data_IF_181391021503
#
_entry.id   IF_181391021503
#
_cell.length_a   1.000
_cell.length_b   1.000
_cell.length_c   1.000
_cell.angle_alpha   90.00
_cell.angle_beta   90.00
_cell.angle_gamma   90.00
#
_symmetry.space_group_name_H-M   'P 1'
#
loop_
_entity.id
_entity.type
_entity.pdbx_description
1 polymer ?
#
# COMPACT_ATOMS: atom_id res chain seq x y z
N UNK A 1 6.52 13.34 -19.72
CA UNK A 1 7.56 13.54 -19.72
C UNK A 1 8.10 12.23 -19.98
N UNK A 2 8.83 11.74 -20.99
CA UNK A 2 9.15 10.72 -21.44
C UNK A 2 9.58 9.94 -20.78
N UNK A 3 9.36 8.33 -20.77
CA UNK A 3 10.06 7.24 -20.20
C UNK A 3 11.80 7.25 -20.31
N UNK A 4 12.37 7.50 -21.40
CA UNK A 4 14.32 7.91 -21.67
C UNK A 4 14.14 9.09 -20.70
N UNK A 5 13.71 10.01 -20.87
CA UNK A 5 13.85 11.62 -20.52
C UNK A 5 14.08 10.94 -18.48
N UNK A 6 12.94 10.31 -18.03
CA UNK A 6 12.96 10.21 -16.73
C UNK A 6 14.29 9.01 -16.25
N UNK A 7 14.00 8.27 -17.09
CA UNK A 7 15.37 7.25 -16.82
C UNK A 7 16.67 7.73 -16.94
N UNK A 8 17.31 8.48 -17.55
CA UNK A 8 18.29 9.12 -17.25
C UNK A 8 18.36 10.23 -16.24
N UNK A 9 17.27 11.03 -15.65
CA UNK A 9 17.50 11.78 -14.63
C UNK A 9 17.42 10.80 -13.16
N UNK A 10 16.97 10.04 -13.15
CA UNK A 10 17.16 8.63 -11.57
C UNK A 10 17.83 7.97 -11.91
N UNK A 11 18.72 7.58 -12.84
CA UNK A 11 19.48 6.26 -13.64
C UNK A 11 20.12 5.99 -12.10
N UNK A 12 20.97 6.65 -11.44
CA UNK A 12 21.65 6.34 -9.83
C UNK A 12 21.26 6.50 -8.86
N UNK A 13 19.70 6.22 -9.05
CA UNK A 13 19.43 6.21 -7.64
C UNK A 13 18.41 4.65 -7.28
N UNK A 14 18.69 3.71 -6.45
CA UNK A 14 18.22 2.29 -6.32
C UNK A 14 16.74 2.40 -6.26
N UNK A 15 16.35 0.66 -6.28
CA UNK A 15 15.20 0.22 -5.57
C UNK A 15 14.22 0.12 -6.74
N UNK A 16 14.76 -0.21 -7.66
CA UNK A 16 13.46 -0.38 -8.88
C UNK A 16 14.42 -0.06 -10.28
N UNK A 17 14.16 -1.88 -11.29
CA UNK A 17 15.48 -2.03 -12.25
C UNK A 17 14.55 -1.39 -13.18
N UNK A 18 15.04 -1.13 -14.50
CA UNK A 18 14.95 -0.92 -15.39
C UNK A 18 13.21 -1.31 -16.26
N UNK A 19 13.80 -2.68 -16.04
CA UNK A 19 13.01 -3.60 -17.15
C UNK A 19 11.12 -3.15 -15.88
N UNK A 20 11.06 -3.33 -14.48
CA UNK A 20 9.90 -2.49 -13.62
C UNK A 20 9.39 -1.55 -13.96
N UNK A 21 10.28 -0.84 -14.21
CA UNK A 21 10.45 0.70 -14.29
C UNK A 21 9.45 0.74 -15.59
N UNK A 22 9.87 0.37 -16.98
CA UNK A 22 9.32 0.42 -18.21
C UNK A 22 8.15 -0.21 -17.68
N UNK A 23 7.65 -1.34 -17.41
CA UNK A 23 6.59 -2.50 -17.28
C UNK A 23 5.72 -1.34 -16.60
N UNK A 24 5.53 -0.35 -15.15
CA UNK A 24 4.99 0.11 -14.68
C UNK A 24 4.39 1.43 -15.57
N UNK A 25 5.47 2.19 -15.99
CA UNK A 25 5.21 3.21 -17.32
C UNK A 25 3.92 3.16 -17.81
N UNK A 26 4.30 1.79 -18.75
CA UNK A 26 3.73 1.35 -19.93
C UNK A 26 2.14 1.27 -19.50
N UNK A 27 2.30 0.44 -18.11
CA UNK A 27 0.94 -0.01 -18.13
C UNK A 27 0.01 1.21 -17.55
N UNK A 28 0.52 2.12 -16.98
CA UNK A 28 -0.19 3.36 -16.41
C UNK A 28 -0.54 3.87 -17.99
N UNK A 29 0.06 3.98 -18.99
CA UNK A 29 0.04 5.26 -20.45
C UNK A 29 -1.34 3.92 -20.87
N UNK A 30 -1.02 2.76 -21.03
CA UNK A 30 -1.97 1.88 -21.89
C UNK A 30 -3.57 2.09 -21.03
N UNK A 31 -3.53 1.77 -19.84
CA UNK A 31 -4.71 1.36 -19.13
C UNK A 31 -5.06 3.03 -18.11
N UNK A 32 -4.79 3.54 -18.55
CA UNK A 32 -5.05 5.01 -18.19
C UNK A 32 -5.40 5.19 -16.96
N UNK A 33 -4.46 4.89 -15.73
CA UNK A 33 -4.34 4.74 -14.43
C UNK A 33 -4.35 6.12 -13.92
N UNK A 34 -4.79 6.66 -13.21
CA UNK A 34 -5.00 7.92 -13.20
C UNK A 34 -5.00 8.47 -11.56
N UNK A 35 -5.37 7.62 -10.77
CA UNK A 35 -5.48 7.69 -9.42
C UNK A 35 -4.75 6.26 -8.68
N UNK A 36 -3.51 6.66 -8.10
CA UNK A 36 -2.09 5.69 -7.65
C UNK A 36 -2.25 5.81 -6.52
N UNK A 37 -1.91 4.71 -6.12
CA UNK A 37 -1.83 4.57 -4.38
C UNK A 37 -0.41 3.92 -4.30
N UNK A 38 0.26 4.74 -3.54
CA UNK A 38 1.98 3.76 -3.76
C UNK A 38 2.19 3.68 -2.07
N UNK A 39 2.32 2.48 -1.48
CA UNK A 39 2.59 1.75 -0.32
C UNK A 39 4.23 1.82 0.12
N UNK A 40 5.11 2.02 1.01
CA UNK A 40 6.43 2.24 0.70
C UNK A 40 6.66 2.41 -0.30
N UNK A 41 7.98 3.63 -0.57
CA UNK A 41 8.47 4.79 -1.07
C UNK A 41 10.04 4.83 -1.30
N UNK A 42 10.75 4.41 -0.23
CA UNK A 42 12.05 4.43 -0.21
C UNK A 42 12.54 5.99 -0.81
N UNK A 43 13.65 5.68 -2.20
CA UNK A 43 13.97 6.64 -2.60
C UNK A 43 12.94 7.47 -3.91
N UNK A 44 11.95 7.28 -4.16
CA UNK A 44 11.00 7.44 -4.92
C UNK A 44 10.97 7.33 -6.28
N UNK A 45 12.19 6.01 -6.41
CA UNK A 45 12.28 6.11 -7.78
C UNK A 45 11.39 5.33 -8.96
N UNK A 46 10.36 4.50 -7.68
CA UNK A 46 9.18 4.19 -8.77
C UNK A 46 8.32 5.07 -8.87
N UNK A 47 7.96 5.83 -7.73
CA UNK A 47 7.22 7.17 -7.61
C UNK A 47 7.68 7.97 -8.93
N UNK A 48 8.66 8.60 -9.30
CA UNK A 48 9.26 9.18 -10.46
C UNK A 48 8.66 8.67 -12.00
N UNK A 49 9.27 7.21 -11.80
CA UNK A 49 8.88 6.85 -13.34
C UNK A 49 6.83 6.99 -13.73
N UNK A 50 6.24 6.50 -11.97
CA UNK A 50 4.71 6.76 -12.35
C UNK A 50 4.65 8.21 -12.59
N UNK A 51 4.92 9.29 -11.77
CA UNK A 51 4.67 10.51 -12.24
C UNK A 51 4.94 10.92 -13.73
N UNK A 52 5.91 10.39 -14.45
CA UNK A 52 6.66 10.65 -15.33
C UNK A 52 5.86 9.91 -16.54
N UNK A 53 4.77 9.11 -16.33
CA UNK A 53 3.75 8.51 -17.12
C UNK A 53 2.18 9.45 -16.86
N UNK A 54 1.74 10.07 -15.46
CA UNK A 54 0.95 10.87 -15.32
C UNK A 54 1.03 12.29 -15.87
N UNK A 55 2.59 12.48 -16.17
CA UNK A 55 2.90 13.95 -16.88
C UNK A 55 2.75 13.62 -18.68
N UNK A 56 3.20 12.31 -18.95
CA UNK A 56 2.71 12.23 -20.15
C UNK A 56 1.12 11.97 -20.58
N UNK A 57 0.29 11.03 -19.93
CA UNK A 57 -0.94 11.64 -19.61
C UNK A 57 -1.46 12.98 -20.00
N UNK A 58 -0.95 13.90 -19.07
CA UNK A 58 -1.40 15.53 -19.22
C UNK A 58 -2.34 15.48 -17.73
N UNK A 59 -2.69 14.19 -17.17
CA UNK A 59 -3.30 14.27 -15.58
C UNK A 59 -3.19 12.86 -14.69
N UNK A 60 -3.61 13.14 -13.81
CA UNK A 60 -3.88 12.31 -12.42
C UNK A 60 -3.12 12.62 -11.33
N UNK A 61 -3.00 11.53 -10.39
CA UNK A 61 -2.26 12.09 -8.88
C UNK A 61 -1.68 10.65 -8.33
N UNK A 62 -0.86 10.43 -7.82
CA UNK A 62 -0.19 9.96 -6.68
C UNK A 62 -0.19 10.17 -5.42
N UNK A 63 -0.80 9.40 -4.64
CA UNK A 63 -0.64 9.43 -3.48
C UNK A 63 0.55 8.24 -2.77
N UNK A 64 1.43 8.58 -2.47
CA UNK A 64 2.76 8.00 -2.13
C UNK A 64 2.89 8.30 -0.09
N UNK A 65 3.01 6.80 0.66
CA UNK A 65 2.91 6.89 1.89
C UNK A 65 3.80 6.12 2.07
N UNK A 66 4.99 6.52 3.09
CA UNK A 66 5.69 5.94 4.06
C UNK A 66 6.19 6.59 5.52
N UNK A 67 7.13 5.64 5.57
CA UNK A 67 7.59 6.39 7.52
C UNK A 67 7.83 7.82 7.32
N UNK A 68 8.28 8.45 8.46
CA UNK A 68 8.01 10.09 8.53
C UNK A 68 9.68 9.59 8.46
N UNK A 69 10.19 8.49 9.22
CA UNK A 69 11.86 8.51 9.61
C UNK A 69 12.26 8.12 8.01
N UNK A 70 11.63 7.84 6.76
CA UNK A 70 12.10 7.13 5.51
C UNK A 70 12.57 8.51 4.89
N UNK A 71 12.10 9.91 5.35
CA UNK A 71 12.89 11.10 4.36
C UNK A 71 14.09 11.40 4.92
N UNK A 72 14.64 10.83 6.08
CA UNK A 72 16.32 11.10 6.90
C UNK A 72 16.68 10.43 6.12
N UNK A 73 16.59 8.62 5.90
CA UNK A 73 16.92 7.70 6.07
C UNK A 73 17.18 7.61 4.70
N UNK A 74 16.51 7.73 3.42
CA UNK A 74 17.04 7.74 2.23
C UNK A 74 17.30 9.06 1.56
N UNK A 75 18.23 9.12 0.82
CA UNK A 75 18.81 10.20 0.27
C UNK A 75 19.58 9.86 -1.40
N UNK A 76 19.31 10.33 -1.98
CA UNK A 76 18.05 11.74 -2.31
C UNK A 76 17.10 11.06 -1.61
N UNK A 77 15.92 11.75 -0.72
CA UNK A 77 14.73 11.79 -0.53
C UNK A 77 13.76 11.49 -1.51
N UNK A 78 12.30 11.30 -1.71
CA UNK A 78 11.53 11.51 -2.90
C UNK A 78 11.14 12.64 -2.97
N UNK A 79 10.78 13.50 -2.25
CA UNK A 79 10.70 15.07 -2.38
C UNK A 79 11.76 15.89 -3.08
N UNK A 80 13.19 15.28 -2.69
CA UNK A 80 14.09 15.78 -3.47
C UNK A 80 14.37 15.54 -5.27
N UNK A 81 13.92 14.24 -5.11
CA UNK A 81 13.89 13.68 -6.48
C UNK A 81 12.89 14.28 -7.53
N UNK A 82 11.19 14.78 -6.43
CA UNK A 82 10.51 14.93 -7.33
C UNK A 82 10.84 16.44 -7.81
N UNK A 83 11.27 17.36 -6.66
CA UNK A 83 11.87 18.45 -6.91
C UNK A 83 13.23 18.61 -8.50
N UNK A 84 13.55 17.80 -8.23
CA UNK A 84 14.69 17.31 -8.89
C UNK A 84 14.07 17.59 -10.51
N UNK A 85 12.98 16.23 -10.91
CA UNK A 85 12.40 15.88 -11.87
C UNK A 85 11.35 16.95 -12.58
N UNK A 86 10.86 17.79 -11.30
CA UNK A 86 9.91 18.44 -11.60
C UNK A 86 8.28 18.09 -11.89
N UNK A 87 8.11 16.85 -11.19
CA UNK A 87 7.00 16.05 -11.06
C UNK A 87 6.04 16.19 -9.76
N UNK A 88 6.57 17.32 -8.87
CA UNK A 88 5.75 17.35 -7.61
C UNK A 88 4.18 17.68 -7.41
N UNK A 89 4.08 18.08 -8.85
CA UNK A 89 2.63 18.43 -9.30
C UNK A 89 1.45 17.02 -9.03
N UNK A 90 2.23 15.86 -9.30
CA UNK A 90 1.80 14.74 -9.83
C UNK A 90 1.65 13.94 -8.50
N UNK A 91 2.44 14.37 -7.34
CA UNK A 91 2.34 13.25 -6.17
C UNK A 91 2.41 13.82 -5.34
N UNK A 92 1.12 13.22 -4.27
CA UNK A 92 0.86 13.84 -2.81
C UNK A 92 2.04 12.60 -2.17
N UNK A 93 3.00 13.20 -1.00
CA UNK A 93 3.64 12.72 -0.09
C UNK A 93 3.29 12.62 0.89
N UNK A 94 2.76 11.60 1.85
CA UNK A 94 2.29 11.29 3.00
C UNK A 94 3.66 10.41 3.93
N UNK A 95 3.29 11.18 5.46
CA UNK A 95 4.48 10.97 6.24
C UNK A 95 3.71 9.96 7.50
N UNK A 96 3.73 8.90 7.83
CA UNK A 96 3.18 8.30 8.73
C UNK A 96 4.09 7.49 9.77
N UNK A 97 3.87 8.16 11.00
CA UNK A 97 4.48 7.60 12.65
C UNK A 97 4.50 6.10 12.66
N UNK A 98 3.57 5.43 12.29
CA UNK A 98 3.22 3.65 12.50
C UNK A 98 3.26 3.10 11.31
N UNK A 99 2.97 3.68 10.03
CA UNK A 99 3.21 2.99 8.49
C UNK A 99 1.72 3.48 8.41
N UNK A 100 1.80 2.71 7.02
CA UNK A 100 0.87 3.18 5.86
C UNK A 100 -0.92 2.37 6.49
N UNK A 101 -0.75 1.43 7.33
CA UNK A 101 -2.51 0.82 7.38
C UNK A 101 -3.10 2.19 8.59
N UNK A 102 -2.69 2.57 8.86
CA UNK A 102 -3.28 3.75 9.37
C UNK A 102 -3.60 4.64 8.72
N UNK A 103 -3.08 5.36 7.79
CA UNK A 103 -2.93 6.17 6.89
C UNK A 103 -4.80 5.40 5.65
N UNK A 104 -4.43 4.25 5.03
CA UNK A 104 -5.20 3.28 4.87
C UNK A 104 -6.85 3.60 5.72
N UNK A 105 -6.38 3.43 7.02
CA UNK A 105 -7.84 3.34 8.60
C UNK A 105 -8.66 4.66 8.25
N UNK A 106 -7.43 6.08 7.82
CA UNK A 106 -7.96 7.49 7.57
C UNK A 106 -8.73 7.83 6.65
N UNK A 107 -8.19 7.02 5.44
CA UNK A 107 -8.68 7.12 3.89
C UNK A 107 -10.07 6.29 3.56
N UNK A 108 -10.35 5.02 4.25
CA UNK A 108 -11.44 4.65 4.29
C UNK A 108 -12.24 5.22 5.13
N UNK A 109 -11.90 6.11 6.38
CA UNK A 109 -12.85 6.96 7.00
C UNK A 109 -13.73 8.04 6.49
N UNK A 110 -12.75 8.73 5.60
CA UNK A 110 -12.82 9.84 4.94
C UNK A 110 -13.53 9.47 3.84
N UNK A 111 -13.68 8.06 3.15
CA UNK A 111 -14.37 7.99 2.05
C UNK A 111 -15.71 7.64 2.46
N UNK A 112 -15.93 6.48 3.38
CA UNK A 112 -17.24 6.19 4.13
C UNK A 112 -18.26 7.47 4.56
N UNK A 113 -19.50 7.06 3.65
CA UNK A 113 -20.45 7.74 4.00
C UNK A 113 -21.71 6.75 4.06
N UNK A 114 -22.64 6.72 4.80
CA UNK A 114 -23.67 6.08 5.10
C UNK A 114 -23.53 4.00 5.32
N UNK A 115 -22.31 3.64 5.95
CA UNK A 115 -21.00 2.31 5.91
C UNK A 115 -21.22 2.10 4.87
N UNK A 116 -20.96 2.73 3.69
CA UNK A 116 -20.48 2.38 2.41
C UNK A 116 -18.79 3.79 1.89
N UNK A 117 -17.85 2.79 2.13
CA UNK A 117 -16.64 2.96 1.29
C UNK A 117 -16.41 3.19 -0.31
N UNK A 118 -16.20 4.50 -0.38
CA UNK A 118 -15.99 4.42 -2.02
C UNK A 118 -14.91 4.52 -2.41
N UNK A 119 -14.46 3.93 -3.76
CA UNK A 119 -13.28 3.21 -4.53
C UNK A 119 -12.65 4.89 -4.98
N UNK A 120 -11.52 5.10 -4.80
CA UNK A 120 -10.75 5.93 -5.25
C UNK A 120 -9.70 5.19 -6.20
N UNK A 121 -8.67 4.19 -5.97
CA UNK A 121 -7.88 4.47 -6.59
C UNK A 121 -7.58 3.59 -7.92
N UNK A 122 -7.23 3.50 -8.74
CA UNK A 122 -7.35 2.56 -10.40
C UNK A 122 -5.71 1.72 -10.21
N UNK A 123 -4.74 2.10 -9.56
CA UNK A 123 -3.64 1.02 -8.81
C UNK A 123 -2.93 1.31 -7.51
N UNK A 124 -3.39 0.23 -6.74
CA UNK A 124 -2.13 0.14 -5.75
C UNK A 124 -0.46 -0.44 -5.64
N UNK A 125 0.43 0.04 -5.56
CA UNK A 125 1.58 -0.89 -5.00
C UNK A 125 1.86 -0.50 -3.58
N UNK A 126 2.04 -1.98 -3.45
CA UNK A 126 2.30 -2.90 -2.39
C UNK A 126 3.58 -2.97 -2.03
N UNK A 127 5.03 -1.92 -1.05
CA UNK A 127 6.48 -2.56 -1.36
C UNK A 127 6.57 -2.01 -0.06
N UNK A 128 6.45 -2.76 0.95
CA UNK A 128 6.42 -2.32 2.05
C UNK A 128 7.18 -3.22 2.98
N UNK A 129 6.85 -3.75 4.34
CA UNK A 129 8.11 -4.29 4.81
C UNK A 129 8.29 -6.12 4.43
N UNK A 130 7.12 -6.36 3.68
CA UNK A 130 7.18 -7.59 3.18
C UNK A 130 6.35 -8.93 4.20
N UNK A 131 5.98 -8.57 5.15
CA UNK A 131 5.45 -8.93 6.37
C UNK A 131 4.01 -9.45 6.13
N UNK A 132 3.78 -10.84 6.31
CA UNK A 132 2.33 -10.96 6.66
C UNK A 132 1.37 -10.53 7.03
N UNK A 133 1.15 -10.11 8.39
CA UNK A 133 0.41 -9.50 9.15
C UNK A 133 0.09 -7.89 8.84
N UNK A 134 0.92 -7.27 8.16
CA UNK A 134 1.25 -5.78 7.75
C UNK A 134 0.59 -5.98 6.13
N UNK A 135 1.12 -6.23 5.10
CA UNK A 135 0.70 -6.51 4.34
C UNK A 135 -0.34 -7.32 3.94
N UNK A 136 -0.71 -8.38 4.57
CA UNK A 136 -1.70 -8.95 4.37
C UNK A 136 -2.86 -7.88 4.83
N UNK A 137 -2.73 -7.69 6.34
CA UNK A 137 -3.87 -7.04 6.21
C UNK A 137 -4.44 -5.83 5.39
N UNK A 138 -3.11 -5.03 5.09
CA UNK A 138 -3.34 -3.74 3.86
C UNK A 138 -3.84 -4.56 2.30
N UNK A 139 -3.96 -5.42 2.29
CA UNK A 139 -4.62 -6.19 0.88
C UNK A 139 -6.28 -5.69 1.28
N UNK A 140 -6.54 -6.23 2.42
CA UNK A 140 -7.98 -5.99 2.74
C UNK A 140 -8.66 -4.92 3.06
N UNK A 141 -7.41 -3.64 3.47
CA UNK A 141 -7.56 -2.67 3.46
C UNK A 141 -7.91 -1.96 2.24
N UNK A 142 -6.86 -2.31 1.03
CA UNK A 142 -6.85 -1.81 -0.37
C UNK A 142 -8.21 -2.19 -1.22
N UNK A 143 -8.56 -3.48 -0.80
CA UNK A 143 -9.60 -3.92 -1.38
C UNK A 143 -10.77 -2.83 -1.49
N UNK A 144 -11.23 -2.26 -0.28
CA UNK A 144 -11.87 -1.39 -0.05
C UNK A 144 -12.09 0.09 -0.89
N UNK A 145 -10.17 0.40 -1.14
CA UNK A 145 -10.28 1.96 -1.67
C UNK A 145 -9.95 1.68 -3.30
N UNK A 146 -9.88 0.45 -3.92
CA UNK A 146 -9.75 -0.31 -5.05
C UNK A 146 -10.75 -0.39 -6.15
N UNK A 147 -10.72 0.54 -7.05
CA UNK A 147 -12.03 0.48 -8.08
C UNK A 147 -11.92 -0.75 -8.73
N UNK A 148 -13.20 -0.85 -9.25
CA UNK A 148 -13.52 -2.54 -9.79
C UNK A 148 -12.74 -1.94 -11.16
N UNK A 149 -12.02 -3.15 -11.90
CA UNK A 149 -11.06 -3.09 -12.89
C UNK A 149 -9.76 -2.90 -12.47
N UNK A 150 -9.35 -2.01 -10.53
CA UNK A 150 -8.25 -1.71 -10.73
C UNK A 150 -7.55 -2.55 -10.24
N UNK A 151 -5.70 -2.49 -10.71
CA UNK A 151 -4.96 -3.53 -10.09
C UNK A 151 -3.94 -3.34 -8.68
N UNK A 152 -3.51 -3.93 -7.96
CA UNK A 152 -2.65 -4.41 -7.24
C UNK A 152 -1.43 -5.04 -7.71
N UNK A 153 -0.42 -4.55 -7.27
CA UNK A 153 1.50 -4.61 -8.04
C UNK A 153 1.32 -5.27 -6.22
N UNK A 154 2.23 -6.69 -6.17
CA UNK A 154 2.58 -6.89 -4.75
C UNK A 154 3.96 -6.89 -5.37
N UNK A 155 4.95 -5.84 -4.55
CA UNK A 155 6.77 -5.98 -4.88
C UNK A 155 7.31 -7.40 -3.91
N UNK A 156 8.35 -7.86 -4.71
CA UNK A 156 9.11 -9.07 -3.55
C UNK A 156 8.30 -10.18 -3.46
N UNK A 157 7.60 -10.68 -4.38
CA UNK A 157 6.83 -11.65 -4.53
C UNK A 157 8.01 -13.09 -3.73
N UNK A 158 9.05 -13.57 -3.58
CA UNK A 158 9.75 -14.19 -4.19
C UNK A 158 11.01 -13.81 -2.45
N UNK A 159 10.56 -12.66 -2.28
CA UNK A 159 11.55 -12.54 -1.50
C UNK A 159 11.29 -12.88 -0.03
N UNK A 160 12.69 -13.61 1.06
CA UNK A 160 12.66 -13.78 2.58
C UNK A 160 13.15 -12.81 3.40
N UNK A 161 13.00 -12.79 4.27
CA UNK A 161 13.85 -12.04 5.93
C UNK A 161 14.90 -13.03 5.59
N UNK A 162 15.65 -14.22 5.53
CA UNK A 162 16.52 -14.94 5.03
C UNK A 162 17.69 -14.07 3.81
N UNK A 163 17.31 -13.37 3.70
CA UNK A 163 17.94 -13.12 1.86
C UNK A 163 18.76 -11.98 2.42
N UNK A 164 18.02 -11.28 3.46
CA UNK A 164 18.65 -9.79 3.45
C UNK A 164 19.92 -9.70 4.34
N UNK A 165 21.24 -9.37 4.38
CA UNK A 165 22.23 -9.43 5.29
C UNK A 165 21.95 -8.88 6.51
N UNK A 166 22.17 -9.92 7.74
CA UNK A 166 21.61 -9.41 8.94
C UNK A 166 22.37 -8.20 9.37
N UNK A 167 23.20 -7.40 9.00
CA UNK A 167 23.96 -5.59 9.22
C UNK A 167 22.71 -4.47 8.64
N UNK A 168 22.24 -5.44 8.06
CA UNK A 168 21.45 -4.44 7.34
C UNK A 168 20.10 -4.01 8.81
N UNK A 169 20.11 -2.28 9.13
CA UNK A 169 18.79 -1.87 10.13
C UNK A 169 18.10 -2.11 9.42
N UNK A 170 16.69 -2.74 9.40
CA UNK A 170 15.35 -2.51 9.08
C UNK A 170 14.51 -1.80 9.96
N UNK A 171 14.12 -0.60 9.06
CA UNK A 171 12.96 0.47 9.85
C UNK A 171 11.95 0.49 10.29
N UNK A 172 11.23 -1.15 9.55
CA UNK A 172 10.14 -1.02 9.77
C UNK A 172 9.36 -1.89 10.90
N UNK A 173 10.56 -1.27 12.09
CA UNK A 173 10.00 -1.78 13.26
C UNK A 173 9.39 -2.93 13.58
N UNK A 174 8.58 -3.76 12.87
CA UNK A 174 8.29 -5.41 13.08
C UNK A 174 9.11 -6.08 13.05
N UNK A 175 9.94 -6.27 11.79
CA UNK A 175 10.74 -7.18 11.24
C UNK A 175 11.92 -7.70 12.12
N UNK A 176 12.38 -6.83 13.23
CA UNK A 176 13.11 -7.35 13.89
C UNK A 176 12.61 -8.45 15.02
N UNK A 177 11.17 -8.49 15.42
CA UNK A 177 10.45 -9.10 16.48
C UNK A 177 10.86 -10.56 16.43
N UNK A 178 11.66 -11.19 16.59
CA UNK A 178 11.97 -12.38 17.09
C UNK A 178 10.86 -13.57 16.21
N UNK A 179 11.20 -13.32 14.65
CA UNK A 179 10.63 -14.21 13.83
C UNK A 179 10.88 -15.56 13.64
N UNK A 180 10.08 -16.86 13.80
CA UNK A 180 10.55 -18.31 13.90
C UNK A 180 11.60 -18.51 12.39
N UNK A 181 12.25 -19.50 12.60
CA UNK A 181 12.77 -19.88 11.37
C UNK A 181 11.72 -20.31 10.12
N UNK A 182 10.54 -20.53 10.50
CA UNK A 182 9.76 -20.73 9.19
C UNK A 182 9.25 -19.42 8.77
N UNK A 183 8.80 -18.41 9.62
CA UNK A 183 8.56 -16.80 8.87
C UNK A 183 9.89 -16.45 8.39
N UNK A 184 11.18 -16.69 8.72
CA UNK A 184 12.23 -16.03 8.16
C UNK A 184 12.75 -16.16 6.70
N UNK A 185 12.22 -18.07 6.66
CA UNK A 185 12.07 -18.40 5.40
C UNK A 185 11.33 -18.47 4.60
N UNK A 186 9.97 -17.88 4.55
CA UNK A 186 9.09 -18.12 4.20
C UNK A 186 9.00 -16.95 3.21
N UNK A 187 8.57 -17.11 1.68
CA UNK A 187 8.28 -15.87 1.13
C UNK A 187 7.19 -15.34 1.22
N UNK A 188 6.21 -13.85 2.65
CA UNK A 188 5.27 -13.54 3.21
C UNK A 188 4.85 -13.12 1.80
N UNK A 189 4.79 -12.61 1.16
CA UNK A 189 4.18 -12.07 0.19
C UNK A 189 4.19 -13.12 -0.97
N UNK A 190 4.15 -14.16 -0.79
CA UNK A 190 3.50 -15.24 -2.19
C UNK A 190 3.06 -16.29 -1.43
N UNK A 191 3.06 -15.84 0.24
CA UNK A 191 1.79 -16.51 1.47
C UNK A 191 0.38 -15.89 0.92
N UNK A 192 0.57 -14.32 1.25
CA UNK A 192 -0.75 -13.64 0.90
C UNK A 192 -1.37 -13.79 -0.68
N UNK A 193 -0.73 -13.68 -1.55
CA UNK A 193 -1.22 -14.13 -2.58
C UNK A 193 -1.97 -15.11 -2.91
N UNK A 194 -0.82 -16.47 -2.69
CA UNK A 194 -1.42 -17.71 -2.16
C UNK A 194 -2.95 -18.03 -1.49
N UNK A 195 -3.32 -17.46 -0.06
CA UNK A 195 -3.80 -17.57 0.93
C UNK A 195 -5.11 -16.47 1.19
N UNK A 196 -4.82 -15.68 1.01
CA UNK A 196 -5.50 -14.21 0.72
C UNK A 196 -5.95 -13.61 -0.20
N UNK A 197 -5.24 -13.66 -1.57
CA UNK A 197 -5.85 -12.44 -2.89
C UNK A 197 -6.32 -13.71 -3.76
N UNK A 198 -5.78 -14.95 -4.02
CA UNK A 198 -6.20 -16.28 -4.83
C UNK A 198 -7.97 -16.33 -3.97
N UNK A 199 -7.88 -16.59 -2.54
CA UNK A 199 -9.14 -17.22 -2.08
C UNK A 199 -10.35 -15.62 -1.95
N UNK A 200 -9.79 -14.34 -2.54
CA UNK A 200 -10.57 -13.54 -2.64
C UNK A 200 -11.99 -13.61 -3.45
N UNK A 201 -13.17 -13.25 -2.95
CA UNK A 201 -13.99 -13.42 -4.21
C UNK A 201 -13.74 -12.07 -5.32
N UNK A 202 -13.47 -10.87 -5.16
CA UNK A 202 -13.72 -10.00 -5.93
C UNK A 202 -11.80 -10.11 -6.85
N UNK A 203 -11.11 -10.93 -6.82
CA UNK A 203 -10.22 -11.47 -7.11
C UNK A 203 -9.51 -12.39 -8.35
N UNK A 204 -9.58 -12.42 -9.78
CA UNK A 204 -9.97 -14.17 -10.53
C UNK A 204 -8.67 -13.85 -11.09
N UNK A 205 -8.40 -12.59 -11.72
CA UNK A 205 -6.90 -12.07 -12.60
C UNK A 205 -5.80 -11.88 -11.72
N UNK A 206 -4.93 -12.97 -11.67
CA UNK A 206 -3.73 -12.99 -10.85
C UNK A 206 -2.84 -13.20 -11.63
N UNK A 207 -1.15 -12.53 -11.99
CA UNK A 207 -0.55 -12.76 -13.04
C UNK A 207 0.95 -12.92 -11.82
N UNK A 208 1.63 -13.28 -11.73
CA UNK A 208 2.49 -13.81 -11.09
C UNK A 208 4.01 -13.59 -12.40
N UNK A 209 4.98 -12.70 -12.07
CA UNK A 209 5.92 -12.46 -13.05
C UNK A 209 7.61 -12.46 -12.45
N UNK A 210 7.64 -14.22 -12.14
CA UNK A 210 8.72 -14.18 -11.25
C UNK A 210 10.29 -13.47 -11.41
N UNK A 211 10.61 -13.24 -13.01
CA UNK A 211 11.37 -12.43 -12.99
C UNK A 211 11.66 -10.62 -12.73
N UNK A 212 10.34 -10.31 -12.64
CA UNK A 212 10.45 -9.03 -12.24
C UNK A 212 9.97 -9.31 -10.66
N UNK A 213 10.13 -10.11 -10.00
CA UNK A 213 9.36 -10.34 -8.89
C UNK A 213 8.27 -9.87 -8.57
N UNK A 214 7.40 -9.80 -8.89
CA UNK A 214 5.84 -9.42 -8.96
C UNK A 214 4.75 -10.26 -9.13
N UNK A 215 3.99 -9.47 -7.92
CA UNK A 215 2.21 -10.44 -8.20
C UNK A 215 1.37 -8.99 -8.91
N UNK A 216 1.04 -9.46 -10.17
CA UNK A 216 -0.53 -8.02 -10.02
C UNK A 216 -1.73 -9.32 -9.79
N UNK A 217 -2.36 -7.97 -9.33
CA UNK A 217 -3.62 -8.80 -9.14
C UNK A 217 -5.28 -7.64 -9.75
N UNK A 218 -5.78 -8.24 -10.30
CA UNK A 218 -7.08 -7.33 -10.79
C UNK A 218 -8.46 -7.30 -9.96
N UNK A 219 -9.14 -6.36 -9.62
CA UNK A 219 -10.22 -6.65 -8.79
C UNK A 219 -11.40 -6.66 -9.85
N UNK A 220 -12.07 -7.77 -9.79
CA UNK A 220 -13.76 -8.20 -11.32
C UNK A 220 -14.37 -7.50 -10.56
N UNK A 221 -14.56 -7.56 -9.15
CA UNK A 221 -15.64 -7.39 -8.79
C UNK A 221 -16.00 -6.23 -7.63
N UNK A 222 -16.77 -5.53 -7.16
CA UNK A 222 -16.70 -4.51 -5.64
C UNK A 222 -18.61 -5.37 -5.11
N UNK A 223 -18.26 -6.27 -4.99
CA UNK A 223 -19.76 -6.77 -3.98
C UNK A 223 -19.73 -6.29 -2.45
N UNK A 224 -20.79 -5.53 -2.97
CA UNK A 224 -21.45 -4.77 -1.12
C UNK A 224 -22.12 -5.66 -0.46
N UNK A 225 -21.50 -6.65 0.88
CA UNK A 225 -22.54 -7.06 1.67
C UNK A 225 -23.59 -6.41 2.27
N UNK A 226 -24.90 -6.67 2.40
CA UNK A 226 -26.09 -5.93 3.50
C UNK A 226 -25.88 -6.45 4.03
N UNK A 227 -25.65 -5.93 5.64
CA UNK A 227 -25.56 -6.15 7.24
C UNK A 227 -26.52 -5.48 7.54
N UNK A 228 -27.16 -6.37 8.91
CA UNK A 228 -27.64 -5.45 10.19
C UNK A 228 -27.25 -5.61 11.59
N UNK A 229 -27.16 -4.71 11.97
CA UNK A 229 -26.76 -4.67 13.72
C UNK A 229 -27.61 -4.46 14.62
N UNK A 230 -27.40 -5.28 15.20
CA UNK A 230 -28.84 -5.24 16.39
C UNK A 230 -27.42 -5.35 17.68
N UNK A 231 -28.31 -4.31 18.52
CA UNK A 231 -27.56 -3.36 19.81
C UNK A 231 -28.59 -4.02 20.65
N UNK A 232 -28.38 -5.40 21.21
CA UNK A 232 -28.80 -6.07 22.16
C UNK A 232 -28.37 -5.22 23.46
N UNK A 233 -29.02 -4.46 24.36
CA UNK A 233 -28.40 -3.97 26.11
C UNK A 233 -30.12 -4.65 26.82
N UNK A 234 -29.49 -5.33 27.59
CA UNK A 234 -29.68 -6.01 28.50
C UNK A 234 -30.11 -4.93 29.64
N UNK A 235 -31.44 -5.36 30.61
CA UNK A 235 -31.83 -4.37 31.45
C UNK A 235 -30.22 -4.53 32.44
N UNK A 236 -29.48 -5.34 32.67
CA UNK A 236 -28.08 -5.63 33.78
C UNK A 236 -27.37 -4.90 33.17
N UNK A 237 -27.28 -4.52 31.63
CA UNK A 237 -26.13 -3.33 31.33
C UNK A 237 -26.89 -1.73 31.83
N UNK A 238 -28.21 -1.75 31.57
CA UNK A 238 -28.80 -0.44 31.77
C UNK A 238 -28.59 0.13 33.56
N UNK A 239 -28.50 -0.68 34.56
CA UNK A 239 -28.41 -0.97 35.90
C UNK A 239 -26.93 -1.07 35.95
N UNK A 240 -25.94 -1.43 35.42
CA UNK A 240 -24.73 -1.64 35.39
C UNK A 240 -23.95 -0.11 35.02
N UNK A 241 -24.59 0.38 34.36
CA UNK A 241 -24.24 2.23 33.29
C UNK A 241 -24.80 3.38 34.61
N UNK A 242 -25.86 3.25 35.30
CA UNK A 242 -26.30 3.67 36.32
C UNK A 242 -25.49 3.72 37.27
N UNK A 243 -25.22 2.74 37.94
CA UNK A 243 -24.34 2.46 39.26
C UNK A 243 -23.09 2.94 38.96
N UNK A 244 -22.42 2.24 38.10
CA UNK A 244 -21.06 3.46 37.62
C UNK A 244 -21.17 5.29 37.20
N UNK A 245 -22.54 5.38 36.59
CA UNK A 245 -22.72 6.69 36.46
C UNK A 245 -22.52 7.28 38.23
N UNK A 246 -23.15 6.94 39.08
CA UNK A 246 -23.59 7.07 40.59
C UNK A 246 -22.04 7.06 41.31
N UNK A 247 -21.39 6.11 40.81
CA UNK A 247 -19.90 5.76 41.70
C UNK A 247 -19.45 7.34 41.13
N UNK A 248 -19.27 7.11 40.03
CA UNK A 248 -18.60 8.45 39.60
C UNK A 248 -19.20 10.24 39.99
N UNK A 249 -20.05 10.15 40.88
CA UNK A 249 -20.73 11.19 41.61
C UNK A 249 -20.12 11.21 43.00
N UNK A 250 -19.93 10.48 43.55
CA UNK A 250 -19.68 9.92 44.83
C UNK A 250 -18.13 10.35 45.36
N UNK A 251 -17.23 10.20 44.38
CA UNK A 251 -15.85 10.95 44.24
C UNK A 251 -15.69 12.04 43.68
#
# INVERSE_FOLDING_TARGET
MKFDEISEKVKNVPYIVPENARYLYDLIIREKLTNILELGVAHGTGTCYMAAALDELGTGKITSVDLLEAKEFFRPSVEEQLATTGLENFVQIVRMQTGYTWFLHDDIKRLTTNDVCQEEYDLCIIDGPKNWTIDGFTFFLVDKLLKQNGLIIFDDYNWRYADVNKTRDVTDGITHRNLSEVEINTPQIREIINFLVKQHLNYSEIVVYPDRNWAVARKISSDSKKYSVEFNETYTSAFAKIKRGLNKLIK
#
